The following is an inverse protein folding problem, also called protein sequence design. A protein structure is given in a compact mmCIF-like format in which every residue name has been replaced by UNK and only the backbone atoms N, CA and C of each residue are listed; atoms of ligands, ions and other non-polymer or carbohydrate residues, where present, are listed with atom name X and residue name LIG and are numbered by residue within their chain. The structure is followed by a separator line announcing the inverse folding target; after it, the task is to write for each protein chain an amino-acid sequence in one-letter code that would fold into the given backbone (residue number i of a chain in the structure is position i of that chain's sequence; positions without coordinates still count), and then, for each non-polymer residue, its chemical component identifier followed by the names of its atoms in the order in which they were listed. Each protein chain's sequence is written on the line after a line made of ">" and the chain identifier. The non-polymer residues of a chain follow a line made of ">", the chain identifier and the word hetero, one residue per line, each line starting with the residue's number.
data_IF_969194118198
#
_entry.id   IF_969194118198
#
_cell.length_a   1.000
_cell.length_b   1.000
_cell.length_c   1.000
_cell.angle_alpha   90.00
_cell.angle_beta   90.00
_cell.angle_gamma   90.00
#
_symmetry.space_group_name_H-M   'P 1'
#
loop_
_entity.id
_entity.type
_entity.pdbx_description
1 polymer ?
#
# COMPACT_ATOMS: atom_id res chain seq x y z
N UNK A 1 0.76 -13.99 -20.29
CA UNK A 1 -0.06 -13.54 -19.65
C UNK A 1 -0.35 -12.46 -19.35
N UNK A 2 -2.01 -12.52 -19.14
CA UNK A 2 -2.80 -11.17 -19.19
C UNK A 2 -2.78 -10.49 -18.18
N UNK A 3 -2.07 -9.39 -17.81
CA UNK A 3 -2.12 -8.24 -16.57
C UNK A 3 -3.49 -8.26 -16.77
N UNK A 4 -4.44 -8.76 -15.74
CA UNK A 4 -5.26 -8.60 -15.48
C UNK A 4 -5.62 -6.78 -15.16
N UNK A 5 -6.30 -5.54 -16.11
CA UNK A 5 -6.31 -4.32 -14.76
C UNK A 5 -6.94 -4.33 -14.05
N UNK A 6 -6.77 -3.97 -12.98
CA UNK A 6 -7.96 -4.10 -11.64
C UNK A 6 -9.08 -3.66 -11.93
N UNK A 7 -10.11 -3.63 -11.81
CA UNK A 7 -11.27 -3.38 -11.79
C UNK A 7 -11.22 -2.02 -10.75
N UNK A 8 -11.03 -0.58 -11.84
CA UNK A 8 -11.63 0.67 -10.74
C UNK A 8 -12.76 0.48 -10.10
N UNK A 9 -12.54 1.01 -8.78
CA UNK A 9 -14.00 1.51 -7.98
C UNK A 9 -13.85 2.69 -7.33
N UNK A 10 -15.31 3.19 -6.93
CA UNK A 10 -14.94 4.58 -6.25
C UNK A 10 -14.24 4.60 -4.80
N UNK A 11 -13.18 5.54 -4.45
CA UNK A 11 -12.27 5.17 -3.50
C UNK A 11 -11.10 4.84 -3.68
N UNK A 12 -10.48 4.15 -4.78
CA UNK A 12 -9.62 3.33 -5.40
C UNK A 12 -8.68 4.64 -5.37
N UNK A 13 -7.27 4.25 -4.81
CA UNK A 13 -6.25 5.23 -4.90
C UNK A 13 -5.62 5.06 -6.67
N UNK A 14 -5.30 5.71 -6.86
CA UNK A 14 -4.73 6.17 -8.55
C UNK A 14 -3.63 7.04 -8.54
N UNK A 15 -3.01 6.85 -9.37
CA UNK A 15 -1.56 7.69 -10.33
C UNK A 15 -2.17 7.59 -11.64
N UNK A 16 -2.39 8.82 -12.31
CA UNK A 16 -2.68 9.48 -13.37
C UNK A 16 -1.88 10.27 -14.26
N UNK A 17 -1.38 10.73 -15.50
CA UNK A 17 -0.29 11.54 -15.77
C UNK A 17 -1.61 12.62 -16.43
N UNK A 18 -1.45 14.02 -16.10
CA UNK A 18 -1.97 14.91 -17.06
C UNK A 18 -1.88 14.73 -18.60
N UNK A 19 -2.26 15.80 -19.41
CA UNK A 19 -2.62 16.42 -20.80
C UNK A 19 -0.66 16.86 -20.78
N UNK A 20 -0.82 17.94 -19.81
CA UNK A 20 0.68 18.38 -19.33
C UNK A 20 2.20 17.67 -18.94
N UNK A 21 1.50 15.80 -18.98
CA UNK A 21 2.54 15.58 -18.43
C UNK A 21 2.91 15.18 -16.99
N UNK A 22 2.26 15.92 -16.23
CA UNK A 22 2.23 16.26 -14.34
C UNK A 22 1.88 15.09 -13.80
N UNK A 23 2.66 14.19 -12.49
CA UNK A 23 1.56 13.11 -11.97
C UNK A 23 1.16 13.31 -11.41
N UNK A 24 -0.09 12.87 -11.44
CA UNK A 24 -1.41 13.02 -10.49
C UNK A 24 -1.44 12.16 -9.62
N UNK A 25 -1.75 12.32 -8.32
CA UNK A 25 -2.07 10.93 -7.29
C UNK A 25 -3.19 11.82 -6.81
N UNK A 26 -4.58 10.57 -6.41
CA UNK A 26 -5.32 10.94 -6.13
C UNK A 26 -6.44 9.69 -5.80
N UNK A 27 -7.62 9.81 -5.69
CA UNK A 27 -8.36 8.82 -5.10
C UNK A 27 -10.06 9.23 -6.52
N UNK A 28 -10.64 7.90 -6.60
CA UNK A 28 -11.37 7.76 -7.68
C UNK A 28 -12.91 8.34 -6.71
N UNK A 29 -13.16 9.74 -7.30
CA UNK A 29 -14.38 10.18 -6.45
C UNK A 29 -15.62 9.86 -7.30
N UNK A 30 -15.72 9.69 -8.75
CA UNK A 30 -16.81 8.99 -9.77
C UNK A 30 -16.46 8.01 -10.79
N UNK A 31 -17.55 7.67 -11.44
CA UNK A 31 -17.15 7.20 -12.57
C UNK A 31 -18.21 7.56 -13.51
N UNK A 32 -18.03 7.78 -14.76
CA UNK A 32 -18.50 7.73 -16.53
C UNK A 32 -18.38 6.45 -17.24
N UNK A 33 -19.74 5.98 -16.80
CA UNK A 33 -19.92 4.70 -17.99
C UNK A 33 -20.13 4.83 -19.07
N UNK A 34 -20.51 5.92 -19.52
CA UNK A 34 -21.05 5.87 -20.87
C UNK A 34 -19.48 6.57 -21.79
N UNK A 35 -18.23 7.23 -20.97
CA UNK A 35 -17.31 7.21 -21.46
C UNK A 35 -16.10 6.44 -21.28
N UNK A 36 -16.00 5.48 -20.44
CA UNK A 36 -15.10 5.00 -19.76
C UNK A 36 -14.10 6.05 -18.97
N UNK A 37 -14.96 7.00 -18.60
CA UNK A 37 -13.84 8.25 -17.50
C UNK A 37 -14.23 8.22 -16.37
N UNK A 38 -12.97 8.48 -15.55
CA UNK A 38 -13.04 8.60 -13.91
C UNK A 38 -12.70 9.87 -13.59
N UNK A 39 -13.42 10.39 -12.54
CA UNK A 39 -13.14 11.58 -11.92
C UNK A 39 -12.39 11.04 -10.72
N UNK A 40 -11.56 11.60 -10.56
CA UNK A 40 -10.06 11.56 -10.03
C UNK A 40 -10.21 13.12 -8.94
N UNK A 41 -9.92 12.68 -7.34
CA UNK A 41 -9.92 14.12 -6.83
C UNK A 41 -7.91 13.90 -6.29
N UNK A 42 -7.33 15.18 -6.62
CA UNK A 42 -6.11 15.14 -6.83
C UNK A 42 -5.39 15.62 -5.40
N UNK A 43 -5.32 14.61 -4.65
CA UNK A 43 -4.40 14.99 -3.28
C UNK A 43 -3.00 15.53 -3.23
N UNK A 44 -2.32 14.78 -4.22
CA UNK A 44 -1.08 15.63 -4.84
C UNK A 44 -0.79 15.18 -6.46
N UNK A 45 -0.01 16.81 -6.99
CA UNK A 45 0.54 16.56 -8.43
C UNK A 45 1.46 17.71 -8.47
N UNK A 46 2.61 17.62 -9.07
CA UNK A 46 3.95 18.86 -9.57
C UNK A 46 3.51 19.93 -9.50
N UNK A 47 1.87 20.12 -10.00
CA UNK A 47 1.48 21.49 -10.30
C UNK A 47 0.41 21.56 -8.91
N UNK A 48 0.80 22.43 -8.21
CA UNK A 48 0.31 23.16 -7.38
C UNK A 48 -1.17 23.72 -7.32
N UNK A 49 -1.57 24.66 -8.58
CA UNK A 49 -2.78 24.67 -8.53
C UNK A 49 -3.57 23.69 -9.05
N UNK A 50 -3.60 22.36 -9.33
CA UNK A 50 -4.22 20.84 -9.38
C UNK A 50 -4.95 20.37 -8.25
N UNK A 51 -3.98 20.57 -7.13
CA UNK A 51 -4.60 19.82 -5.37
C UNK A 51 -5.86 20.35 -4.95
N UNK A 52 -6.48 19.12 -4.97
CA UNK A 52 -7.81 19.39 -4.33
C UNK A 52 -9.28 19.62 -5.87
N UNK A 53 -8.88 19.81 -7.37
CA UNK A 53 -9.56 19.85 -7.86
C UNK A 53 -9.74 18.37 -8.54
N UNK A 54 -11.10 18.32 -9.21
CA UNK A 54 -11.49 16.99 -9.44
C UNK A 54 -11.09 16.82 -11.18
N UNK A 55 -10.69 15.81 -11.74
CA UNK A 55 -9.84 15.80 -12.90
C UNK A 55 -10.32 14.60 -13.54
N UNK A 56 -11.27 14.79 -14.72
CA UNK A 56 -11.64 13.16 -15.53
C UNK A 56 -10.31 12.94 -16.62
N UNK A 57 -9.88 11.50 -16.15
CA UNK A 57 -9.57 10.52 -17.13
C UNK A 57 -9.50 9.78 -17.77
N UNK A 58 -9.13 9.18 -18.80
CA UNK A 58 -9.67 8.08 -19.49
C UNK A 58 -9.62 6.98 -18.41
N UNK A 59 -10.36 5.64 -18.52
CA UNK A 59 -9.75 4.48 -16.85
C UNK A 59 -8.85 4.24 -17.75
N UNK A 60 -8.36 4.02 -18.90
CA UNK A 60 -6.75 3.01 -19.66
C UNK A 60 -5.74 4.28 -19.44
N UNK A 61 -5.85 5.12 -18.66
CA UNK A 61 -4.63 5.96 -18.53
C UNK A 61 -4.71 6.35 -17.05
N UNK A 62 -5.09 5.73 -16.33
CA UNK A 62 -5.08 5.62 -14.88
C UNK A 62 -4.78 4.19 -14.32
N UNK A 63 -3.72 3.58 -13.42
CA UNK A 63 -3.16 3.12 -13.06
C UNK A 63 -3.63 3.14 -11.19
N UNK A 64 -4.69 2.04 -10.76
CA UNK A 64 -4.60 1.73 -9.50
C UNK A 64 -3.19 2.01 -8.56
N UNK A 65 -3.13 1.89 -7.31
CA UNK A 65 -2.00 2.09 -7.12
C UNK A 65 -2.39 0.95 -6.22
N UNK A 66 -1.10 0.32 -5.91
CA UNK A 66 -0.93 -1.05 -4.85
C UNK A 66 -1.40 -0.77 -4.22
N UNK A 67 -2.61 -1.78 -3.75
CA UNK A 67 -2.93 -1.66 -1.57
C UNK A 67 -1.88 -1.76 -1.19
N UNK A 68 -1.35 -0.53 -0.41
CA UNK A 68 0.07 -0.89 0.34
C UNK A 68 0.45 -2.33 1.07
N UNK A 69 1.17 -3.18 0.41
CA UNK A 69 1.45 -4.55 0.91
C UNK A 69 2.49 -3.85 2.06
N UNK A 70 3.81 -2.78 1.71
CA UNK A 70 4.50 -2.99 2.62
C UNK A 70 4.42 -2.12 3.88
N UNK A 71 3.67 -2.09 4.66
CA UNK A 71 3.56 -1.37 6.42
C UNK A 71 4.69 -2.12 6.52
N UNK A 72 5.90 -1.54 7.02
CA UNK A 72 6.95 -1.24 7.66
C UNK A 72 6.33 -1.70 9.01
N UNK A 73 7.69 -2.30 9.85
CA UNK A 73 7.06 -2.15 11.74
C UNK A 73 7.12 -0.58 12.38
N UNK A 74 7.45 0.29 11.87
CA UNK A 74 7.81 1.39 12.16
C UNK A 74 6.80 2.29 11.72
N UNK A 75 5.83 1.82 10.39
CA UNK A 75 4.60 2.63 9.87
C UNK A 75 3.30 2.01 10.79
N UNK A 76 3.37 0.90 11.06
CA UNK A 76 2.43 0.04 11.81
C UNK A 76 2.71 0.86 13.17
N UNK A 77 3.50 1.02 13.54
CA UNK A 77 3.90 1.23 14.93
C UNK A 77 2.79 2.95 15.36
N UNK A 78 3.30 3.95 14.30
CA UNK A 78 2.89 4.96 13.91
C UNK A 78 1.35 4.74 13.51
N UNK A 79 0.78 3.68 13.38
CA UNK A 79 -0.54 4.13 12.51
C UNK A 79 -1.22 3.40 13.93
N UNK A 80 -0.49 3.08 14.82
CA UNK A 80 -0.93 1.90 16.36
C UNK A 80 -1.24 3.84 17.25
N UNK A 81 -0.34 4.43 17.26
CA UNK A 81 -0.47 5.66 17.84
C UNK A 81 -1.66 6.57 17.47
N UNK A 82 -1.47 6.68 16.39
CA UNK A 82 -2.68 7.47 15.55
C UNK A 82 -4.14 6.96 16.25
N UNK A 83 -4.48 5.35 15.50
CA UNK A 83 -5.64 4.91 16.05
C UNK A 83 -6.27 4.93 17.99
N UNK A 84 -4.97 5.21 18.76
CA UNK A 84 -5.07 5.65 20.19
C UNK A 84 -5.62 6.66 20.05
N UNK A 85 -4.92 7.74 19.76
CA UNK A 85 -5.22 9.21 19.56
C UNK A 85 -6.58 9.44 19.02
N UNK A 86 -7.17 9.17 18.29
CA UNK A 86 -8.69 8.79 17.56
C UNK A 86 -9.57 7.94 18.30
N UNK A 87 -9.17 6.96 19.48
CA UNK A 87 -9.89 6.32 20.09
C UNK A 87 -10.26 4.97 19.01
N UNK A 88 -10.17 4.79 17.82
CA UNK A 88 -10.69 3.77 17.11
C UNK A 88 -9.89 2.08 17.73
N UNK A 89 -10.93 1.64 18.69
CA UNK A 89 -10.44 0.55 18.43
C UNK A 89 -10.18 -0.87 18.24
N UNK A 90 -11.27 -0.86 16.99
CA UNK A 90 -10.90 -1.70 15.59
C UNK A 90 -9.94 -1.60 14.95
N UNK A 91 -9.55 -0.15 14.54
CA UNK A 91 -8.09 -0.07 13.83
C UNK A 91 -7.13 -0.36 14.73
N UNK A 92 -7.37 -0.58 15.88
CA UNK A 92 -5.81 -0.64 16.45
C UNK A 92 -5.62 -2.25 16.89
N UNK A 93 -7.12 -2.97 17.19
CA UNK A 93 -6.99 -4.32 16.99
C UNK A 93 -6.12 -4.89 16.13
N UNK A 94 -6.88 -4.32 14.54
CA UNK A 94 -6.22 -4.28 13.80
C UNK A 94 -4.52 -4.39 13.10
N UNK A 95 -3.90 -3.38 13.35
CA UNK A 95 -2.82 -2.93 13.24
C UNK A 95 -1.90 -3.66 14.29
N UNK A 96 -2.50 -3.93 15.35
CA UNK A 96 -1.41 -5.01 16.58
C UNK A 96 -1.48 -6.22 16.07
N UNK A 97 -2.54 -6.90 15.70
CA UNK A 97 -2.64 -8.47 14.81
C UNK A 97 -1.56 -8.46 13.73
N UNK A 98 -1.53 -6.73 12.53
CA UNK A 98 -0.72 -7.42 12.19
C UNK A 98 0.87 -7.35 12.50
N UNK A 99 1.43 -6.39 13.32
CA UNK A 99 2.29 -6.17 14.07
C UNK A 99 2.98 -7.52 14.60
N UNK A 100 2.01 -7.87 15.43
CA UNK A 100 2.60 -9.47 16.05
C UNK A 100 2.49 -10.49 14.74
N UNK A 101 2.11 -10.57 13.97
CA UNK A 101 1.91 -11.55 12.72
C UNK A 101 3.70 -11.05 11.93
N UNK A 102 4.31 -9.79 11.99
CA UNK A 102 5.59 -9.59 11.82
C UNK A 102 6.64 -9.63 12.63
N UNK A 103 6.47 -9.66 13.87
CA UNK A 103 7.10 -10.37 15.10
C UNK A 103 7.56 -11.74 15.06
N UNK A 104 6.44 -12.58 14.80
CA UNK A 104 6.68 -14.15 14.36
C UNK A 104 7.14 -14.48 13.33
N UNK A 105 7.30 -13.83 12.34
CA UNK A 105 7.65 -14.05 10.98
C UNK A 105 9.36 -14.10 10.72
N UNK A 106 10.03 -12.58 11.71
CA UNK A 106 11.18 -12.62 12.25
C UNK A 106 11.65 -13.69 12.95
N UNK A 107 11.49 -14.50 14.33
CA UNK A 107 10.95 -15.29 15.17
C UNK A 107 11.01 -16.39 14.41
N UNK A 108 10.45 -16.70 13.46
CA UNK A 108 10.64 -17.90 12.85
C UNK A 108 11.95 -18.28 11.91
N UNK A 109 12.20 -17.09 11.21
CA UNK A 109 13.40 -16.78 10.59
C UNK A 109 14.45 -17.11 11.24
N UNK A 110 14.73 -16.15 12.75
CA UNK A 110 15.83 -16.34 13.19
C UNK A 110 16.51 -18.11 13.43
N UNK A 111 15.07 -18.53 14.28
CA UNK A 111 15.35 -19.92 14.71
C UNK A 111 15.46 -20.58 13.32
N UNK A 112 15.36 -20.69 12.13
CA UNK A 112 15.41 -21.72 10.97
C UNK A 112 17.00 -21.38 10.82
N UNK A 113 17.93 -19.99 10.85
CA UNK A 113 19.18 -19.31 10.09
C UNK A 113 19.72 -19.95 11.72
N UNK A 114 19.50 -19.92 12.97
CA UNK A 114 20.33 -20.22 14.20
C UNK A 114 20.49 -22.33 14.32
N UNK A 115 19.41 -22.54 13.90
CA UNK A 115 19.26 -24.23 13.71
C UNK A 115 20.28 -24.72 12.35
N UNK A 116 20.23 -24.04 11.06
CA UNK A 116 21.20 -24.08 10.38
C UNK A 116 22.75 -23.92 10.44
N UNK A 117 23.17 -22.83 11.07
CA UNK A 117 24.35 -22.37 11.46
C UNK A 117 24.90 -23.55 12.65
N UNK A 118 23.58 -23.69 13.88
CA UNK A 118 24.38 -24.91 14.39
C UNK A 118 24.80 -25.84 13.91
N UNK A 119 23.72 -26.65 13.22
CA UNK A 119 24.04 -28.13 11.99
C UNK A 119 25.40 -27.68 11.14
N UNK A 120 25.52 -26.73 10.34
CA UNK A 120 27.18 -26.47 9.84
C UNK A 120 27.94 -26.44 11.05
N UNK A 121 28.10 -25.77 11.92
CA UNK A 121 29.15 -25.80 12.75
C UNK A 121 29.69 -27.32 13.19
N UNK A 122 28.60 -28.06 13.79
CA UNK A 122 28.68 -29.29 14.26
C UNK A 122 29.28 -30.72 13.05
N UNK A 123 28.59 -30.12 11.62
CA UNK A 123 29.22 -31.12 11.04
C UNK A 123 30.90 -31.03 10.53
N UNK A 124 31.24 -29.84 10.69
CA UNK A 124 32.65 -28.93 10.45
C UNK A 124 33.61 -29.61 11.54
N UNK A 125 33.09 -29.86 12.91
CA UNK A 125 33.81 -30.27 14.53
C UNK A 125 33.68 -31.87 14.07
N UNK A 126 32.99 -32.46 13.70
CA UNK A 126 33.05 -33.86 13.45
C UNK A 126 33.76 -34.54 12.52
N UNK A 127 34.71 -33.87 11.14
CA UNK A 127 35.33 -34.36 10.44
C UNK A 127 36.82 -33.47 10.85
#
# INVERSE_FOLDING_TARGET
>A
MSKHNPVLKVGDWVRGISVEGELILGYIESFDNVGEVVKVNVVKCDNRDTINKTMSFLSKHVKKLPESKAINKEQILYLIDLALLTGDEEWFIGLSSKLNSINELVNGEFNFLAYTLINNILSFVAS
#
